data_IF_632940245557
#
_entry.id   IF_632940245557
#
_cell.length_a   1.000
_cell.length_b   1.000
_cell.length_c   1.000
_cell.angle_alpha   90.00
_cell.angle_beta   90.00
_cell.angle_gamma   90.00
#
_symmetry.space_group_name_H-M   'P 1'
#
loop_
_entity.id
_entity.type
_entity.pdbx_description
1 polymer ?
#
# COMPACT_ATOMS: atom_id res chain seq x y z
N UNK A 1 24.31 17.12 -6.25
CA UNK A 1 23.18 16.38 -6.77
C UNK A 1 22.76 17.33 -7.06
N UNK A 2 21.82 17.50 -7.86
CA UNK A 2 21.01 18.57 -9.00
C UNK A 2 19.73 18.11 -8.77
N UNK A 3 19.08 18.60 -8.61
CA UNK A 3 17.48 18.93 -8.92
C UNK A 3 16.90 20.32 -9.34
N UNK A 4 16.21 20.14 -10.62
CA UNK A 4 15.25 21.12 -11.19
C UNK A 4 14.08 20.47 -11.54
N UNK A 5 12.80 21.25 -10.88
CA UNK A 5 11.62 21.60 -11.23
C UNK A 5 10.99 22.28 -12.31
N UNK A 6 10.45 21.87 -13.48
CA UNK A 6 9.94 22.59 -14.55
C UNK A 6 8.10 21.47 -14.69
N UNK A 7 7.08 22.63 -14.44
CA UNK A 7 5.87 22.38 -14.76
C UNK A 7 5.50 21.04 -14.69
N UNK A 8 5.60 19.78 -13.69
CA UNK A 8 5.21 18.55 -13.31
C UNK A 8 6.17 17.56 -13.68
N UNK A 9 7.20 17.69 -14.25
CA UNK A 9 8.54 17.30 -14.46
C UNK A 9 9.89 17.21 -13.34
N UNK A 10 10.07 16.25 -12.68
CA UNK A 10 11.05 16.40 -11.51
C UNK A 10 12.51 16.02 -12.71
N UNK A 11 13.63 17.00 -13.13
CA UNK A 11 14.89 16.48 -13.21
C UNK A 11 15.92 16.58 -12.40
N UNK A 12 16.44 15.08 -12.39
CA UNK A 12 17.55 14.90 -11.32
C UNK A 12 18.78 14.21 -12.25
N UNK A 13 19.75 14.64 -11.15
CA UNK A 13 20.90 14.14 -11.77
C UNK A 13 21.89 13.72 -10.48
N UNK A 14 22.58 12.80 -10.40
CA UNK A 14 23.03 11.92 -9.66
C UNK A 14 24.60 11.87 -9.89
N UNK A 15 25.18 12.88 -10.56
CA UNK A 15 26.54 12.67 -11.03
C UNK A 15 26.69 14.57 -11.38
N UNK A 16 26.08 14.71 -10.57
CA UNK A 16 26.65 16.82 -10.47
C UNK A 16 26.42 17.18 -11.48
N UNK A 17 25.25 17.27 -12.26
CA UNK A 17 24.81 17.42 -13.55
C UNK A 17 25.21 17.24 -15.12
N UNK A 18 26.18 16.03 -14.65
CA UNK A 18 26.69 15.48 -16.36
C UNK A 18 25.32 14.58 -16.70
N UNK A 19 24.85 13.89 -16.75
CA UNK A 19 23.32 13.62 -17.17
C UNK A 19 22.09 13.66 -16.29
N UNK A 20 20.57 13.87 -16.96
CA UNK A 20 19.24 14.52 -16.26
C UNK A 20 18.93 12.99 -16.93
N UNK A 21 18.12 12.53 -15.60
CA UNK A 21 16.84 11.75 -15.87
C UNK A 21 15.55 12.48 -15.60
N UNK A 22 14.76 12.36 -16.33
CA UNK A 22 13.06 13.09 -15.85
C UNK A 22 12.34 11.94 -15.36
N UNK A 23 11.75 12.58 -14.18
CA UNK A 23 10.55 12.09 -13.58
C UNK A 23 9.42 12.67 -14.03
N UNK A 24 8.39 11.95 -14.46
CA UNK A 24 6.54 12.71 -13.83
C UNK A 24 6.46 12.95 -12.25
N UNK A 25 6.62 14.21 -12.37
CA UNK A 25 5.58 14.64 -10.87
C UNK A 25 3.93 14.78 -10.93
N UNK A 26 3.58 14.07 -10.65
CA UNK A 26 1.43 13.78 -10.34
C UNK A 26 1.01 15.10 -9.74
N UNK A 27 2.11 15.60 -8.75
CA UNK A 27 1.44 16.25 -7.37
C UNK A 27 2.01 18.04 -7.90
N UNK A 28 2.40 17.78 -8.95
CA UNK A 28 3.26 19.04 -9.34
C UNK A 28 3.57 20.07 -8.05
N UNK A 29 5.08 19.83 -7.75
CA UNK A 29 5.65 19.82 -7.12
C UNK A 29 6.13 21.24 -7.79
N UNK A 30 6.31 22.59 -7.01
CA UNK A 30 7.24 23.67 -7.02
C UNK A 30 8.90 23.93 -6.64
N UNK A 31 9.20 22.47 -5.78
CA UNK A 31 10.49 22.83 -5.10
C UNK A 31 11.32 21.40 -4.53
N UNK A 32 11.87 20.89 -4.83
CA UNK A 32 12.60 19.56 -4.45
C UNK A 32 14.19 20.07 -3.95
N UNK A 33 14.07 19.53 -2.63
CA UNK A 33 15.59 18.81 -2.27
C UNK A 33 16.04 17.43 -1.71
N UNK A 34 16.98 17.43 -2.07
CA UNK A 34 17.78 15.89 -2.00
C UNK A 34 18.82 16.15 -0.83
N UNK A 35 18.85 14.87 -0.10
CA UNK A 35 19.93 14.61 0.95
C UNK A 35 21.05 14.22 0.39
N UNK A 36 20.51 13.07 -0.57
CA UNK A 36 21.31 11.67 -0.97
C UNK A 36 20.71 11.61 -2.37
N UNK A 37 21.02 10.26 -2.72
CA UNK A 37 20.07 9.89 -3.90
C UNK A 37 19.16 9.44 -4.34
N UNK A 38 18.93 9.32 -2.98
CA UNK A 38 17.05 8.28 -2.33
C UNK A 38 15.99 9.19 -1.57
N UNK A 39 16.96 10.04 -0.58
CA UNK A 39 16.17 10.86 0.68
C UNK A 39 15.89 12.20 0.00
N UNK A 40 14.93 12.54 -0.55
CA UNK A 40 14.81 13.86 -0.58
C UNK A 40 13.12 14.53 -0.29
N UNK A 41 13.13 15.71 -0.77
CA UNK A 41 11.38 16.39 0.40
C UNK A 41 10.94 17.18 -1.47
N UNK A 42 9.44 17.07 -1.75
CA UNK A 42 8.91 17.79 -2.26
C UNK A 42 7.84 18.65 -1.83
N UNK A 43 7.67 20.39 -2.33
CA UNK A 43 6.74 20.98 -1.85
C UNK A 43 6.22 21.44 -3.29
N UNK A 44 4.91 21.59 -2.39
CA UNK A 44 3.81 22.77 -3.20
C UNK A 44 3.10 23.12 -2.26
N UNK A 45 1.63 22.24 -1.99
CA UNK A 45 0.82 22.78 -0.89
C UNK A 45 0.89 21.79 0.30
N UNK A 46 1.54 21.00 0.33
CA UNK A 46 2.21 20.21 1.78
C UNK A 46 3.62 19.97 1.26
N UNK A 47 4.16 19.20 2.40
CA UNK A 47 5.90 18.95 1.98
C UNK A 47 5.68 17.41 2.18
N UNK A 48 6.12 16.81 0.92
CA UNK A 48 6.10 15.35 0.67
C UNK A 48 7.89 14.53 1.06
N UNK A 49 7.95 13.92 1.68
CA UNK A 49 9.16 13.09 1.56
C UNK A 49 9.68 11.69 0.87
N UNK A 50 10.36 11.87 0.13
CA UNK A 50 10.71 10.18 -0.65
C UNK A 50 11.71 9.84 -0.07
N UNK A 51 12.14 8.57 0.37
CA UNK A 51 13.45 7.76 0.40
C UNK A 51 13.78 6.44 -0.53
N UNK A 52 13.26 6.60 -1.26
CA UNK A 52 12.92 5.56 -2.66
C UNK A 52 13.31 6.42 -3.71
N UNK A 53 13.85 7.31 -4.04
CA UNK A 53 14.61 8.08 -5.15
C UNK A 53 13.25 8.57 -6.00
N UNK A 54 12.12 9.31 -4.97
CA UNK A 54 10.65 9.53 -6.05
C UNK A 54 10.82 8.15 -6.76
N UNK A 55 10.94 6.80 -6.38
CA UNK A 55 10.49 6.13 -8.15
C UNK A 55 8.39 5.79 -7.84
N UNK A 56 8.03 5.66 -6.24
CA UNK A 56 7.00 5.29 -5.89
C UNK A 56 6.47 6.36 -5.58
N UNK A 57 5.05 7.59 -6.37
CA UNK A 57 4.29 7.75 -6.01
C UNK A 57 3.35 6.92 -5.33
N UNK A 58 3.17 6.43 -4.24
CA UNK A 58 1.86 5.55 -3.73
C UNK A 58 1.20 6.58 -3.43
N UNK A 59 0.02 7.06 -4.05
CA UNK A 59 -0.79 7.33 -3.38
C UNK A 59 -1.26 7.01 -2.26
N UNK A 60 -1.11 7.32 -0.77
CA UNK A 60 -1.03 6.35 0.26
C UNK A 60 -1.80 5.40 0.23
N UNK A 61 -0.96 4.40 0.18
CA UNK A 61 -1.73 2.98 0.93
C UNK A 61 -2.72 3.34 1.87
N UNK A 62 -3.67 3.49 1.32
CA UNK A 62 -4.99 2.93 1.78
C UNK A 62 -4.89 1.47 2.37
N UNK A 63 -3.82 1.19 3.35
CA UNK A 63 -3.59 0.54 4.64
C UNK A 63 -5.44 0.74 5.20
N UNK A 64 -6.31 0.15 4.79
CA UNK A 64 -7.53 0.00 5.42
C UNK A 64 -7.35 -1.04 5.75
N UNK A 65 -6.34 -0.39 7.15
CA UNK A 65 -6.66 -1.64 8.43
C UNK A 65 -7.92 -0.97 8.69
N UNK A 66 -9.00 -2.44 8.66
CA UNK A 66 -10.28 -2.62 8.73
C UNK A 66 -10.47 -1.93 10.27
N UNK A 67 -11.43 -0.82 10.59
CA UNK A 67 -11.77 0.01 11.62
C UNK A 67 -12.25 -0.96 12.09
N UNK A 68 -12.96 -2.17 11.63
CA UNK A 68 -13.57 -3.29 12.39
C UNK A 68 -13.27 -4.51 11.87
N UNK A 69 -13.77 -5.67 13.12
CA UNK A 69 -13.82 -7.03 12.90
C UNK A 69 -15.07 -7.03 11.34
N UNK A 70 -14.79 -7.99 10.58
CA UNK A 70 -15.37 -8.20 9.09
C UNK A 70 -15.06 -9.57 8.51
N UNK A 71 -16.47 -10.49 8.36
CA UNK A 71 -16.59 -11.39 7.52
C UNK A 71 -17.00 -11.11 6.23
N UNK A 72 -16.48 -11.67 5.66
CA UNK A 72 -17.05 -11.22 4.20
C UNK A 72 -17.78 -12.64 3.41
N UNK A 73 -18.39 -12.37 2.79
CA UNK A 73 -19.14 -13.23 1.91
C UNK A 73 -18.42 -14.49 1.45
N UNK A 74 -18.29 -15.66 1.80
CA UNK A 74 -17.77 -16.42 0.80
C UNK A 74 -18.22 -16.55 -0.45
N UNK A 75 -16.62 -16.65 -1.01
CA UNK A 75 -17.21 -16.45 -2.58
C UNK A 75 -15.86 -17.25 -3.60
N UNK A 76 -16.46 -18.52 -4.36
CA UNK A 76 -17.61 -18.39 -5.11
C UNK A 76 -18.50 -19.37 -4.05
N UNK A 77 -20.05 -19.17 -4.18
CA UNK A 77 -20.76 -19.79 -3.33
C UNK A 77 -21.92 -19.42 -4.39
N UNK A 78 -22.66 -20.35 -5.07
CA UNK A 78 -23.26 -21.76 -4.76
C UNK A 78 -22.60 -22.62 -5.86
N UNK A 79 -22.35 -23.64 -5.31
CA UNK A 79 -21.94 -24.91 -6.10
C UNK A 79 -20.89 -25.10 -6.23
N UNK A 80 -19.52 -24.73 -5.74
CA UNK A 80 -18.36 -24.91 -5.75
C UNK A 80 -18.01 -25.74 -4.60
N UNK A 81 -17.18 -26.70 -4.86
CA UNK A 81 -16.39 -27.55 -4.15
C UNK A 81 -15.22 -26.52 -3.22
N UNK A 82 -15.16 -26.06 -3.56
CA UNK A 82 -13.99 -25.08 -2.74
C UNK A 82 -14.85 -23.58 -2.97
N UNK A 83 -14.34 -23.07 -1.53
CA UNK A 83 -14.93 -21.28 -1.31
C UNK A 83 -13.93 -20.53 -0.91
N UNK A 84 -13.19 -19.07 -0.98
CA UNK A 84 -12.70 -18.42 -0.27
C UNK A 84 -13.35 -17.46 0.62
N UNK A 85 -13.10 -17.75 2.04
CA UNK A 85 -13.54 -17.47 3.11
C UNK A 85 -12.60 -16.23 3.50
N UNK A 86 -12.41 -14.99 3.12
CA UNK A 86 -12.19 -13.41 3.72
C UNK A 86 -12.68 -13.05 4.90
N UNK A 87 -11.68 -12.63 5.50
CA UNK A 87 -11.90 -11.72 7.04
C UNK A 87 -11.18 -10.91 7.08
N UNK A 88 -11.46 -9.83 8.10
CA UNK A 88 -10.62 -8.16 8.06
C UNK A 88 -9.93 -8.32 9.77
N UNK A 89 -9.09 -8.19 10.28
CA UNK A 89 -8.89 -7.96 12.04
C UNK A 89 -8.51 -6.45 11.67
N UNK A 90 -8.66 -5.66 13.11
CA UNK A 90 -7.90 -4.56 13.02
C UNK A 90 -6.74 -4.38 13.91
N UNK A 91 -6.19 -5.67 14.28
CA UNK A 91 -4.92 -5.40 14.88
C UNK A 91 -4.23 -7.27 15.19
N UNK A 92 -2.76 -7.54 15.56
CA UNK A 92 -3.18 -9.04 15.55
C UNK A 92 -3.55 -9.60 16.98
N UNK A 93 -4.71 -10.57 16.17
CA UNK A 93 -5.53 -11.46 16.95
C UNK A 93 -5.34 -12.88 16.73
N UNK A 94 -5.83 -13.60 17.81
CA UNK A 94 -6.09 -15.43 17.21
C UNK A 94 -7.44 -15.08 16.56
N UNK A 95 -7.59 -15.60 15.67
CA UNK A 95 -9.28 -16.17 14.62
C UNK A 95 -8.84 -17.71 14.91
N UNK A 96 -10.18 -17.69 15.15
CA UNK A 96 -11.28 -19.10 14.75
C UNK A 96 -12.15 -19.40 13.71
N UNK A 97 -12.32 -20.13 12.91
CA UNK A 97 -12.99 -20.26 11.79
C UNK A 97 -13.68 -21.60 12.10
N UNK A 98 -14.53 -21.61 12.31
CA UNK A 98 -15.57 -22.93 12.81
C UNK A 98 -16.70 -23.08 11.47
N UNK A 99 -16.95 -23.76 10.89
CA UNK A 99 -17.89 -24.65 9.47
C UNK A 99 -18.76 -25.45 10.25
N UNK A 100 -20.31 -25.37 10.02
CA UNK A 100 -21.41 -26.19 10.70
C UNK A 100 -22.09 -26.36 10.03
N UNK A 101 -22.45 -27.79 9.40
CA UNK A 101 -23.80 -28.26 8.91
C UNK A 101 -24.67 -27.96 9.19
N UNK A 102 -26.19 -28.22 8.53
CA UNK A 102 -27.88 -27.27 8.51
C UNK A 102 -28.26 -28.17 10.03
N UNK A 103 -27.49 -29.08 10.25
CA UNK A 103 -27.86 -29.53 12.17
C UNK A 103 -27.01 -29.15 12.90
N UNK A 104 -26.38 -27.85 12.52
CA UNK A 104 -25.26 -27.50 13.69
C UNK A 104 -24.01 -28.50 13.93
N UNK A 105 -23.99 -29.03 13.19
CA UNK A 105 -22.29 -29.91 13.81
C UNK A 105 -21.36 -29.59 12.77
N UNK A 106 -20.31 -29.49 13.92
CA UNK A 106 -19.21 -28.53 13.25
C UNK A 106 -18.32 -29.89 12.23
N UNK A 107 -18.38 -29.40 10.86
CA UNK A 107 -17.93 -30.08 9.50
C UNK A 107 -16.56 -29.60 9.87
N UNK A 108 -15.65 -28.89 10.00
CA UNK A 108 -14.21 -28.30 9.85
C UNK A 108 -13.93 -27.32 10.96
N UNK A 109 -13.31 -27.91 11.88
CA UNK A 109 -12.22 -26.98 13.36
C UNK A 109 -11.10 -26.30 12.89
N UNK A 110 -10.85 -24.91 13.77
CA UNK A 110 -10.48 -24.53 14.16
C UNK A 110 -8.72 -24.12 13.31
N UNK A 111 -8.61 -23.68 12.23
CA UNK A 111 -7.37 -23.09 11.89
C UNK A 111 -6.84 -21.94 12.46
N UNK A 112 -6.16 -21.96 13.55
CA UNK A 112 -6.03 -20.97 14.43
C UNK A 112 -4.66 -20.10 13.91
N UNK A 113 -5.47 -18.87 13.30
CA UNK A 113 -4.17 -18.11 12.19
C UNK A 113 -3.63 -17.52 13.86
N UNK A 114 -2.29 -17.04 13.58
CA UNK A 114 -1.58 -16.07 14.22
C UNK A 114 -1.63 -15.08 13.02
N UNK A 115 -2.07 -14.33 12.98
CA UNK A 115 -2.24 -12.95 11.87
C UNK A 115 -1.66 -11.30 12.31
#
# INVERSE_FOLDING_TARGET
MGGITICGSIYRSTNKGNNWETQKDPSGSKTIAFINSETGWSGNSGLSKTTNSGLTFISGINSEVPNSFKLFQNYPNPFNPSTNIRFAITKYSEVRISIFDLLGREILIGIVMKV
#
